data_IF_309016455518
#
_entry.id   IF_309016455518
#
_cell.length_a   1.000
_cell.length_b   1.000
_cell.length_c   1.000
_cell.angle_alpha   90.00
_cell.angle_beta   90.00
_cell.angle_gamma   90.00
#
_symmetry.space_group_name_H-M   'P 1'
#
loop_
_entity.id
_entity.type
_entity.pdbx_description
1 polymer ?
#
# COMPACT_ATOMS: atom_id res chain seq x y z
N UNK A 1 29.91 70.49 45.91
CA UNK A 1 30.67 70.18 45.15
C UNK A 1 30.20 68.31 45.17
N UNK A 2 29.62 67.77 45.56
CA UNK A 2 29.03 66.97 45.90
C UNK A 2 27.58 66.49 44.85
N UNK A 3 26.81 67.54 44.42
CA UNK A 3 26.06 67.54 43.06
C UNK A 3 27.02 67.53 41.44
N UNK A 4 28.20 68.16 41.71
CA UNK A 4 28.87 67.65 40.59
C UNK A 4 29.00 66.23 40.26
N UNK A 5 29.31 65.19 41.30
CA UNK A 5 30.22 63.89 41.56
C UNK A 5 29.21 62.98 41.05
N UNK A 6 27.54 63.34 41.58
CA UNK A 6 26.77 62.35 41.05
C UNK A 6 25.89 62.41 39.40
N UNK A 7 25.90 64.05 38.90
CA UNK A 7 25.73 64.42 37.65
C UNK A 7 27.27 63.16 36.84
N UNK A 8 27.95 63.33 36.94
CA UNK A 8 29.46 62.77 36.28
C UNK A 8 29.03 61.19 36.23
N UNK A 9 28.83 60.69 37.42
CA UNK A 9 28.45 59.10 37.90
C UNK A 9 26.88 58.91 37.08
N UNK A 10 26.02 59.90 36.82
CA UNK A 10 24.62 59.63 36.26
C UNK A 10 25.48 59.89 34.59
N UNK A 11 25.87 60.67 33.98
CA UNK A 11 26.40 60.88 32.70
C UNK A 11 26.82 59.83 32.58
N UNK A 12 28.46 59.01 33.43
CA UNK A 12 28.95 57.93 33.18
C UNK A 12 27.94 56.77 32.92
N UNK A 13 27.22 55.96 33.72
CA UNK A 13 26.19 55.20 33.62
C UNK A 13 25.22 55.52 32.42
N UNK A 14 24.65 56.31 31.79
CA UNK A 14 23.93 56.47 31.09
C UNK A 14 25.06 56.22 29.72
N UNK A 15 26.22 56.50 29.66
CA UNK A 15 26.81 56.31 28.13
C UNK A 15 27.32 54.65 28.23
N UNK A 16 27.34 53.99 29.57
CA UNK A 16 27.45 52.66 29.77
C UNK A 16 26.22 52.10 28.94
N UNK A 17 24.84 52.17 29.26
CA UNK A 17 23.69 51.72 29.05
C UNK A 17 23.61 51.78 27.41
N UNK A 18 23.69 53.02 26.80
CA UNK A 18 23.73 53.62 25.39
C UNK A 18 24.77 52.35 24.84
N UNK A 19 26.22 52.10 25.42
CA UNK A 19 27.46 51.23 24.48
C UNK A 19 26.74 50.22 24.59
N UNK A 20 26.11 49.86 25.65
CA UNK A 20 25.47 48.47 25.43
C UNK A 20 24.30 47.99 24.37
N UNK A 21 23.65 49.23 24.36
CA UNK A 21 22.32 48.71 23.52
C UNK A 21 22.85 48.87 22.07
N UNK A 22 23.98 50.02 21.72
CA UNK A 22 24.59 49.98 20.45
C UNK A 22 25.41 48.53 19.60
N UNK A 23 26.45 48.05 20.64
CA UNK A 23 26.78 46.59 20.63
C UNK A 23 25.74 45.58 20.49
N UNK A 24 24.63 45.49 21.32
CA UNK A 24 23.82 44.38 20.96
C UNK A 24 22.84 44.47 19.43
N UNK A 25 22.35 45.71 19.20
CA UNK A 25 21.97 46.22 17.81
C UNK A 25 23.40 45.86 16.70
N UNK A 26 24.67 45.86 16.56
CA UNK A 26 25.21 45.46 15.77
C UNK A 26 25.52 43.93 15.72
N UNK A 27 25.29 43.41 16.83
CA UNK A 27 25.18 41.69 17.13
C UNK A 27 24.29 41.35 16.73
N UNK A 28 22.86 41.58 16.50
CA UNK A 28 21.85 41.35 15.93
C UNK A 28 21.83 41.72 14.38
N UNK A 29 22.31 42.46 13.74
CA UNK A 29 22.90 42.96 12.46
C UNK A 29 23.37 42.17 11.89
N UNK A 30 24.62 41.92 12.27
CA UNK A 30 25.95 40.91 12.14
C UNK A 30 25.28 39.32 12.27
N UNK A 31 24.35 38.79 12.99
CA UNK A 31 23.67 37.88 13.02
C UNK A 31 22.30 37.51 11.77
N UNK A 32 21.72 38.62 11.79
CA UNK A 32 21.00 38.21 10.51
C UNK A 32 21.70 38.07 9.23
N UNK A 33 22.63 39.16 8.90
CA UNK A 33 23.33 39.35 7.66
C UNK A 33 24.06 37.39 7.23
N UNK A 34 24.58 36.59 8.26
CA UNK A 34 25.03 36.08 8.84
C UNK A 34 23.86 34.52 8.03
N UNK A 35 22.84 34.95 8.89
CA UNK A 35 22.17 33.70 8.51
C UNK A 35 21.36 33.86 7.21
N UNK A 36 21.17 35.18 6.46
CA UNK A 36 20.68 35.31 5.46
C UNK A 36 21.41 35.17 3.95
N UNK A 37 22.84 35.16 4.11
CA UNK A 37 23.76 34.17 3.62
C UNK A 37 23.95 33.15 3.48
N UNK A 38 23.73 32.35 4.50
CA UNK A 38 24.01 31.10 4.53
C UNK A 38 22.75 30.28 3.79
N UNK A 39 21.56 30.96 4.01
CA UNK A 39 20.24 30.27 3.60
C UNK A 39 20.31 30.29 2.12
N UNK A 40 20.51 31.56 1.58
CA UNK A 40 20.58 31.79 0.10
C UNK A 40 21.91 30.86 -1.08
N UNK A 41 22.47 30.73 -0.25
CA UNK A 41 24.03 29.07 -0.82
C UNK A 41 23.75 28.05 -0.52
N UNK A 42 22.61 27.72 0.57
CA UNK A 42 22.10 26.23 0.57
C UNK A 42 20.91 26.17 -0.28
N UNK A 43 19.87 27.52 -0.71
CA UNK A 43 18.87 27.43 -1.62
C UNK A 43 19.09 27.18 -3.25
N UNK A 44 20.13 28.10 -3.22
CA UNK A 44 20.55 27.87 -4.82
C UNK A 44 21.33 26.25 -4.76
N UNK A 45 22.05 25.50 -3.86
CA UNK A 45 23.02 24.27 -3.99
C UNK A 45 21.42 23.37 -4.13
N UNK A 46 20.53 23.19 -2.99
CA UNK A 46 18.99 22.54 -3.55
C UNK A 46 18.51 22.31 -5.05
N UNK A 47 18.58 24.06 -5.51
CA UNK A 47 17.81 24.37 -6.99
C UNK A 47 18.53 23.70 -8.00
N UNK A 48 20.16 24.20 -7.62
CA UNK A 48 21.06 22.87 -8.87
C UNK A 48 20.56 21.49 -8.85
N UNK A 49 21.20 20.72 -7.70
CA UNK A 49 20.88 19.85 -7.48
C UNK A 49 19.39 18.88 -7.72
N UNK A 50 18.17 19.64 -7.45
CA UNK A 50 16.78 19.23 -8.09
C UNK A 50 16.81 19.33 -9.62
N UNK A 51 17.92 20.84 -10.50
CA UNK A 51 17.51 20.35 -11.72
C UNK A 51 18.36 19.65 -12.52
N UNK A 52 19.44 18.97 -11.80
CA UNK A 52 20.29 17.83 -12.19
C UNK A 52 19.08 16.58 -11.81
N UNK A 53 19.00 16.41 -11.02
CA UNK A 53 18.33 14.92 -10.91
C UNK A 53 17.09 15.38 -12.00
N UNK A 54 15.96 16.43 -12.08
CA UNK A 54 15.23 16.80 -13.30
C UNK A 54 15.66 15.94 -14.40
N UNK A 55 17.05 16.34 -14.98
CA UNK A 55 17.49 16.30 -16.69
C UNK A 55 18.37 14.54 -16.63
N UNK A 56 18.55 14.08 -15.62
CA UNK A 56 18.49 12.79 -15.54
C UNK A 56 17.64 11.88 -15.85
N UNK A 57 16.14 12.18 -15.10
CA UNK A 57 14.97 11.67 -15.43
C UNK A 57 14.24 11.71 -16.38
N UNK A 58 14.81 12.95 -17.23
CA UNK A 58 14.29 13.15 -18.43
C UNK A 58 14.75 12.52 -19.36
N UNK A 59 16.31 12.27 -19.40
CA UNK A 59 16.86 11.84 -20.17
C UNK A 59 17.05 9.78 -19.88
N UNK A 60 16.71 9.59 -18.92
CA UNK A 60 15.69 8.14 -19.03
C UNK A 60 14.68 8.02 -19.17
N UNK A 61 13.46 8.41 -19.30
CA UNK A 61 12.38 8.93 -20.20
C UNK A 61 12.44 8.75 -21.47
N UNK A 62 13.14 9.41 -21.88
CA UNK A 62 13.81 9.25 -23.37
C UNK A 62 14.21 8.22 -23.90
N UNK A 63 15.00 7.48 -23.35
CA UNK A 63 15.75 6.11 -23.72
C UNK A 63 14.85 5.02 -23.32
N UNK A 64 13.54 5.37 -22.56
CA UNK A 64 12.69 4.20 -21.89
C UNK A 64 11.88 4.11 -23.53
N UNK A 65 11.23 5.39 -24.10
CA UNK A 65 10.36 5.66 -25.03
C UNK A 65 11.16 5.09 -26.15
N UNK A 66 12.21 5.41 -26.54
CA UNK A 66 13.40 5.05 -27.78
C UNK A 66 12.92 3.62 -27.52
N UNK A 67 13.47 2.96 -26.80
CA UNK A 67 13.65 1.00 -26.65
C UNK A 67 11.76 0.57 -26.83
N UNK A 68 10.66 1.31 -26.30
CA UNK A 68 9.83 0.99 -26.66
C UNK A 68 9.37 1.08 -28.04
N UNK A 69 9.41 2.27 -28.97
CA UNK A 69 9.86 2.25 -30.19
C UNK A 69 10.65 1.12 -30.74
N UNK A 70 11.59 0.64 -30.68
CA UNK A 70 12.42 -0.40 -31.37
C UNK A 70 11.80 -2.07 -30.72
N UNK A 71 10.65 -1.97 -29.71
CA UNK A 71 10.35 -3.67 -29.85
C UNK A 71 9.14 -3.08 -30.44
N UNK A 72 8.09 -2.01 -30.41
CA UNK A 72 7.12 -2.04 -31.17
C UNK A 72 6.76 -3.18 -32.09
N UNK A 73 7.89 -2.75 -33.47
CA UNK A 73 7.76 -3.70 -34.65
C UNK A 73 8.29 -5.36 -34.62
N UNK A 74 8.89 -5.87 -33.65
CA UNK A 74 9.19 -6.91 -33.03
C UNK A 74 7.97 -7.76 -32.84
N UNK A 75 6.97 -7.23 -31.59
CA UNK A 75 5.88 -6.99 -31.58
C UNK A 75 3.97 -7.59 -32.59
N UNK A 76 4.31 -6.10 -33.22
CA UNK A 76 3.76 -6.40 -34.53
C UNK A 76 4.45 -7.89 -35.40
N UNK A 77 5.32 -8.16 -35.36
CA UNK A 77 5.52 -9.02 -36.38
C UNK A 77 5.33 -10.65 -35.68
N UNK A 78 5.28 -10.80 -34.37
CA UNK A 78 4.90 -11.56 -33.52
C UNK A 78 3.28 -12.01 -33.50
N UNK A 79 2.71 -10.94 -33.30
CA UNK A 79 1.27 -10.77 -33.92
C UNK A 79 0.90 -11.58 -35.13
N UNK A 80 1.06 -11.05 -35.91
CA UNK A 80 0.86 -11.57 -36.64
C UNK A 80 1.56 -12.86 -37.72
N UNK A 81 2.83 -13.53 -37.01
CA UNK A 81 3.29 -14.77 -37.13
C UNK A 81 2.02 -15.88 -36.28
N UNK A 82 1.61 -15.37 -35.17
CA UNK A 82 0.64 -15.54 -34.21
C UNK A 82 -1.01 -16.02 -35.29
N UNK A 83 -1.45 -14.71 -35.83
CA UNK A 83 -2.25 -15.09 -36.55
C UNK A 83 -2.38 -15.79 -37.95
N UNK A 84 -1.11 -15.71 -38.47
CA UNK A 84 -1.14 -17.29 -39.43
C UNK A 84 -0.78 -18.32 -39.27
N UNK A 85 -0.57 -18.43 -37.63
CA UNK A 85 -0.80 -19.92 -37.25
C UNK A 85 -1.76 -20.37 -36.60
N UNK A 86 -2.61 -19.70 -36.60
CA UNK A 86 -3.99 -19.71 -35.70
C UNK A 86 -5.10 -20.29 -36.82
N UNK A 87 -4.65 -19.60 -38.02
CA UNK A 87 -5.38 -19.54 -39.59
C UNK A 87 -5.07 -20.93 -40.14
N UNK A 88 -3.76 -21.49 -39.89
CA UNK A 88 -3.21 -22.43 -40.69
C UNK A 88 -3.64 -24.02 -40.39
N UNK A 89 -4.13 -23.88 -38.67
CA UNK A 89 -4.76 -24.52 -37.44
C UNK A 89 -6.01 -24.67 -37.67
N UNK A 90 -6.73 -23.54 -38.07
CA UNK A 90 -7.98 -23.43 -38.27
C UNK A 90 -8.48 -23.92 -39.64
N UNK A 91 -7.40 -24.12 -40.76
CA UNK A 91 -8.07 -24.69 -41.67
C UNK A 91 -7.78 -26.34 -41.88
N UNK A 92 -6.57 -26.53 -41.25
CA UNK A 92 -6.18 -28.02 -40.75
C UNK A 92 -7.65 -29.07 -40.45
N UNK A 93 -8.00 -27.86 -39.30
CA UNK A 93 -9.27 -28.62 -38.61
C UNK A 93 -10.41 -29.11 -39.56
N UNK A 94 -11.01 -27.81 -40.23
CA UNK A 94 -11.50 -27.49 -41.21
C UNK A 94 -11.78 -28.90 -42.34
N UNK A 95 -10.15 -28.62 -42.99
CA UNK A 95 -10.12 -30.01 -44.07
C UNK A 95 -10.39 -31.50 -43.61
N UNK A 96 -10.07 -31.30 -42.25
CA UNK A 96 -10.20 -33.11 -41.74
C UNK A 96 -11.86 -32.97 -41.02
N UNK A 97 -12.38 -32.36 -40.57
CA UNK A 97 -13.38 -32.46 -39.54
C UNK A 97 -14.88 -31.57 -40.47
N UNK A 98 -16.27 -32.33 -40.57
CA UNK A 98 -16.98 -31.35 -40.87
C UNK A 98 -17.46 -30.51 -39.80
N UNK A 99 -18.03 -29.47 -40.39
CA UNK A 99 -18.73 -28.43 -39.56
C UNK A 99 -19.24 -28.38 -38.56
N UNK A 100 -20.22 -29.49 -38.16
CA UNK A 100 -20.43 -30.12 -37.02
C UNK A 100 -19.63 -31.20 -35.84
N UNK A 101 -18.59 -31.07 -36.39
CA UNK A 101 -17.36 -32.31 -35.69
C UNK A 101 -16.44 -31.25 -35.28
N UNK A 102 -15.84 -30.06 -35.53
CA UNK A 102 -15.52 -28.84 -35.63
C UNK A 102 -16.09 -28.26 -34.21
N UNK A 103 -17.51 -28.13 -34.16
CA UNK A 103 -18.37 -27.24 -33.37
C UNK A 103 -18.30 -28.54 -32.15
N UNK A 104 -18.36 -29.45 -32.16
CA UNK A 104 -17.95 -30.50 -30.90
C UNK A 104 -16.73 -30.79 -30.13
N UNK A 105 -15.38 -30.11 -30.81
CA UNK A 105 -14.27 -29.98 -30.44
C UNK A 105 -13.75 -29.05 -29.55
N UNK A 106 -13.99 -27.76 -30.53
CA UNK A 106 -14.43 -26.70 -29.86
C UNK A 106 -15.18 -26.39 -28.54
N UNK A 107 -16.17 -26.98 -28.23
CA UNK A 107 -16.99 -27.06 -27.35
C UNK A 107 -16.51 -28.46 -26.05
N UNK A 108 -15.34 -29.28 -26.34
CA UNK A 108 -14.67 -29.98 -25.57
C UNK A 108 -15.71 -31.23 -25.19
N UNK A 109 -16.63 -31.31 -26.13
CA UNK A 109 -17.34 -32.33 -26.36
C UNK A 109 -16.53 -33.50 -26.71
N UNK A 110 -16.60 -34.56 -26.32
CA UNK A 110 -15.64 -35.81 -26.78
C UNK A 110 -16.63 -36.60 -27.95
N UNK A 111 -15.57 -36.64 -29.16
CA UNK A 111 -16.48 -36.70 -30.31
C UNK A 111 -15.60 -38.91 -30.45
N UNK A 112 -16.32 -39.40 -30.05
CA UNK A 112 -15.96 -40.55 -29.92
C UNK A 112 -16.00 -41.08 -31.72
N UNK A 113 -14.71 -40.88 -32.03
CA UNK A 113 -14.24 -41.30 -33.69
C UNK A 113 -14.24 -42.71 -33.18
N UNK A 114 -15.82 -43.36 -33.74
CA UNK A 114 -15.42 -44.92 -34.29
C UNK A 114 -15.37 -44.79 -35.81
N UNK A 115 -14.56 -45.28 -36.26
CA UNK A 115 -14.65 -45.85 -37.11
C UNK A 115 -14.83 -47.57 -36.85
N UNK A 116 -15.87 -47.30 -37.53
CA UNK A 116 -16.31 -48.38 -38.94
C UNK A 116 -17.39 -48.91 -39.19
N UNK A 117 -17.40 -48.40 -40.99
CA UNK A 117 -18.30 -48.87 -42.31
C UNK A 117 -19.78 -49.11 -41.66
N UNK A 118 -20.14 -49.72 -43.37
CA UNK A 118 -21.84 -49.05 -43.68
C UNK A 118 -22.84 -50.50 -43.21
N UNK A 119 -23.76 -50.31 -42.61
CA UNK A 119 -24.49 -51.50 -42.61
C UNK A 119 -25.88 -50.27 -43.56
N UNK A 120 -26.63 -50.68 -43.98
CA UNK A 120 -28.00 -50.19 -44.87
C UNK A 120 -28.96 -51.04 -44.05
N UNK A 121 -29.60 -50.16 -44.52
CA UNK A 121 -31.58 -50.36 -43.83
C UNK A 121 -32.10 -51.02 -42.97
N UNK A 122 -33.65 -50.74 -42.67
CA UNK A 122 -34.19 -51.17 -41.58
C UNK A 122 -34.82 -50.42 -40.29
N UNK A 123 -35.83 -49.98 -39.90
CA UNK A 123 -36.82 -50.13 -40.92
C UNK A 123 -37.61 -48.82 -40.38
N UNK A 124 -38.60 -47.86 -41.11
CA UNK A 124 -40.06 -47.62 -40.91
C UNK A 124 -40.28 -47.04 -39.55
N UNK A 125 -40.65 -45.27 -39.92
CA UNK A 125 -41.74 -45.02 -39.13
C UNK A 125 -42.85 -45.68 -39.22
N UNK A 126 -43.67 -45.44 -37.82
CA UNK A 126 -45.33 -44.70 -37.49
C UNK A 126 -44.98 -43.97 -36.18
N UNK A 127 -45.51 -42.84 -36.54
CA UNK A 127 -46.44 -42.27 -35.61
C UNK A 127 -46.35 -42.79 -34.01
N UNK A 128 -45.91 -41.84 -33.33
CA UNK A 128 -46.40 -41.14 -32.26
C UNK A 128 -45.90 -39.99 -31.39
N UNK A 129 -46.74 -39.05 -31.74
CA UNK A 129 -46.67 -37.18 -30.94
C UNK A 129 -47.46 -38.13 -29.51
N UNK A 130 -46.76 -38.48 -28.41
CA UNK A 130 -47.18 -37.07 -27.04
C UNK A 130 -46.56 -36.14 -26.93
N UNK A 131 -47.44 -34.67 -26.94
CA UNK A 131 -48.25 -33.53 -26.25
C UNK A 131 -47.19 -33.16 -25.81
N UNK A 132 -46.65 -31.61 -25.64
CA UNK A 132 -46.08 -30.99 -25.30
C UNK A 132 -46.64 -30.84 -23.64
N UNK A 133 -45.42 -31.20 -22.89
CA UNK A 133 -45.25 -30.50 -21.10
C UNK A 133 -44.22 -29.73 -21.46
N UNK A 134 -45.09 -28.85 -20.68
CA UNK A 134 -44.48 -27.10 -20.12
C UNK A 134 -43.43 -27.38 -19.22
N UNK A 135 -42.82 -27.42 -19.63
CA UNK A 135 -41.62 -27.67 -18.25
C UNK A 135 -41.25 -26.14 -18.00
N UNK A 136 -41.96 -25.79 -16.95
CA UNK A 136 -41.74 -24.32 -16.13
C UNK A 136 -40.19 -24.25 -16.16
N UNK A 137 -39.87 -23.40 -16.20
CA UNK A 137 -38.14 -22.79 -16.20
C UNK A 137 -38.34 -22.62 -14.76
N UNK A 138 -38.15 -23.75 -13.58
CA UNK A 138 -37.71 -23.28 -12.38
C UNK A 138 -36.35 -23.18 -12.68
N UNK A 139 -35.67 -21.67 -12.78
CA UNK A 139 -34.61 -21.54 -12.59
C UNK A 139 -34.50 -21.27 -10.80
N UNK A 140 -33.89 -22.03 -10.71
CA UNK A 140 -33.41 -22.92 -9.01
C UNK A 140 -31.50 -22.23 -9.74
N UNK A 141 -31.90 -20.85 -9.33
CA UNK A 141 -30.56 -20.44 -8.85
C UNK A 141 -30.21 -21.38 -7.47
N UNK A 142 -28.94 -22.56 -7.95
CA UNK A 142 -28.84 -23.00 -6.95
C UNK A 142 -27.61 -22.32 -6.53
N UNK A 143 -27.84 -22.02 -4.85
CA UNK A 143 -26.79 -21.84 -4.26
C UNK A 143 -25.36 -22.23 -4.45
N UNK A 144 -24.46 -21.65 -4.65
CA UNK A 144 -22.94 -22.01 -5.10
C UNK A 144 -22.72 -22.06 -3.71
N UNK A 145 -22.12 -22.95 -2.97
CA UNK A 145 -20.97 -23.22 -1.80
C UNK A 145 -20.17 -23.09 -2.80
N UNK A 146 -19.52 -21.77 -2.01
CA UNK A 146 -17.97 -21.04 -2.03
C UNK A 146 -17.12 -22.15 -1.37
N UNK A 147 -15.42 -22.30 -1.23
CA UNK A 147 -14.54 -23.28 -0.46
C UNK A 147 -14.17 -21.89 -0.01
N UNK A 148 -13.38 -21.92 1.16
CA UNK A 148 -12.61 -21.12 1.75
C UNK A 148 -11.58 -20.91 1.37
N UNK A 149 -11.19 -20.99 0.21
CA UNK A 149 -10.09 -20.35 -0.73
C UNK A 149 -10.49 -19.41 -1.77
N UNK A 150 -11.99 -19.61 -2.22
CA UNK A 150 -12.14 -19.30 -3.43
C UNK A 150 -12.65 -17.67 -2.38
N UNK A 151 -13.56 -17.76 -1.29
CA UNK A 151 -13.91 -16.81 -0.50
C UNK A 151 -12.87 -15.60 0.01
N UNK A 152 -11.47 -16.32 -0.04
CA UNK A 152 -10.18 -15.92 0.12
C UNK A 152 -9.71 -14.80 -0.53
N UNK A 153 -10.22 -15.40 -1.74
CA UNK A 153 -9.07 -15.10 -3.67
C UNK A 153 -9.87 -13.94 -3.27
N UNK A 154 -11.31 -14.08 -3.18
CA UNK A 154 -12.64 -12.76 -3.53
C UNK A 154 -12.59 -11.49 -2.41
N UNK A 155 -12.50 -11.68 -1.41
CA UNK A 155 -11.98 -11.25 -0.36
C UNK A 155 -10.83 -10.29 -0.70
N UNK A 156 -9.84 -10.83 -1.45
CA UNK A 156 -8.21 -10.06 -1.42
C UNK A 156 -8.76 -9.40 -2.53
N UNK A 157 -9.62 -9.80 -3.85
CA UNK A 157 -9.79 -9.07 -5.04
C UNK A 157 -10.34 -7.65 -4.77
N UNK A 158 -11.61 -7.77 -4.13
CA UNK A 158 -12.03 -6.91 -3.65
C UNK A 158 -11.38 -6.19 -2.56
N UNK A 159 -10.70 -6.29 -2.30
CA UNK A 159 -9.77 -5.35 -0.67
C UNK A 159 -8.91 -4.39 -1.93
N UNK A 160 -8.82 -4.89 -3.54
CA UNK A 160 -7.56 -4.28 -4.16
C UNK A 160 -8.08 -3.77 -5.39
N UNK A 161 -9.40 -3.87 -5.74
CA UNK A 161 -10.40 -3.54 -6.84
C UNK A 161 -11.10 -2.17 -7.07
N UNK A 162 -11.91 -2.44 -5.21
CA UNK A 162 -12.85 -1.64 -5.15
C UNK A 162 -14.06 -2.32 -5.25
N UNK A 163 -15.16 -1.86 -4.67
CA UNK A 163 -16.42 -2.53 -4.66
C UNK A 163 -16.93 -2.47 -6.52
N UNK A 164 -16.92 -1.38 -6.90
CA UNK A 164 -17.61 -1.06 -8.32
C UNK A 164 -16.54 -2.04 -9.07
N UNK A 165 -15.35 -2.22 -9.27
CA UNK A 165 -14.65 -2.80 -10.29
C UNK A 165 -14.93 -4.50 -9.93
N UNK A 166 -14.63 -4.80 -8.43
CA UNK A 166 -15.26 -6.20 -8.46
C UNK A 166 -16.50 -6.83 -8.99
N UNK A 167 -17.20 -5.25 -9.03
CA UNK A 167 -18.55 -5.79 -8.88
C UNK A 167 -18.90 -6.07 -11.07
N UNK A 168 -17.67 -5.40 -11.58
CA UNK A 168 -17.91 -5.15 -12.85
C UNK A 168 -17.10 -6.41 -13.64
N UNK A 169 -15.92 -6.68 -12.72
CA UNK A 169 -15.39 -7.90 -13.41
C UNK A 169 -16.35 -8.78 -12.91
N UNK A 170 -16.37 -9.43 -11.60
CA UNK A 170 -17.81 -10.62 -11.47
C UNK A 170 -19.12 -10.87 -12.29
N UNK A 171 -19.52 -9.37 -12.98
CA UNK A 171 -20.11 -9.44 -14.43
C UNK A 171 -20.05 -10.12 -15.26
N UNK A 172 -19.08 -9.58 -15.33
CA UNK A 172 -18.09 -10.02 -16.64
C UNK A 172 -18.06 -11.46 -16.99
N UNK A 173 -17.06 -11.99 -15.86
CA UNK A 173 -16.73 -12.99 -15.65
C UNK A 173 -18.04 -14.20 -15.59
N UNK A 174 -19.06 -13.74 -14.95
CA UNK A 174 -20.63 -14.76 -14.84
C UNK A 174 -21.23 -14.74 -16.01
N UNK A 175 -20.92 -13.40 -17.15
CA UNK A 175 -21.78 -13.60 -18.39
C UNK A 175 -20.85 -14.34 -19.57
N UNK A 176 -19.51 -14.38 -19.37
CA UNK A 176 -18.65 -14.48 -20.72
C UNK A 176 -18.02 -15.92 -20.37
N UNK A 177 -17.38 -16.07 -19.34
CA UNK A 177 -16.92 -17.33 -18.64
C UNK A 177 -17.56 -18.42 -18.11
N UNK A 178 -18.63 -18.25 -17.52
CA UNK A 178 -19.72 -19.04 -16.88
C UNK A 178 -18.95 -19.60 -15.54
N UNK A 179 -18.21 -18.39 -14.95
CA UNK A 179 -17.51 -18.86 -13.69
C UNK A 179 -18.31 -17.73 -12.42
N UNK A 180 -18.62 -18.98 -11.78
CA UNK A 180 -19.06 -18.07 -9.99
C UNK A 180 -18.34 -17.79 -9.31
N UNK A 181 -18.80 -16.34 -9.32
CA UNK A 181 -17.38 -15.59 -8.14
C UNK A 181 -18.68 -15.36 -7.30
N UNK A 182 -17.63 -15.17 -5.86
CA UNK A 182 -18.51 -14.94 -4.44
C UNK A 182 -19.02 -13.39 -4.61
N UNK A 183 -20.24 -13.45 -4.02
CA UNK A 183 -20.69 -11.64 -4.09
C UNK A 183 -20.04 -10.93 -3.52
N UNK A 184 -20.05 -9.47 -3.26
CA UNK A 184 -19.49 -8.27 -2.48
C UNK A 184 -19.67 -8.60 -1.16
N UNK A 185 -20.93 -9.31 -0.98
CA UNK A 185 -21.29 -9.51 0.44
C UNK A 185 -20.38 -10.91 1.31
N UNK A 186 -20.17 -11.69 0.24
CA UNK A 186 -19.56 -13.13 0.85
C UNK A 186 -18.34 -12.40 0.81
N UNK A 187 -17.84 -12.04 -0.09
CA UNK A 187 -16.13 -11.21 0.10
C UNK A 187 -15.90 -10.02 1.10
N UNK A 188 -17.02 -9.31 1.15
CA UNK A 188 -16.99 -8.37 2.81
C UNK A 188 -17.16 -9.56 3.93
N UNK A 189 -18.08 -10.45 3.86
CA UNK A 189 -18.00 -10.92 5.47
C UNK A 189 -16.73 -12.24 5.22
N UNK A 190 -16.13 -12.30 4.26
CA UNK A 190 -14.52 -13.23 4.64
C UNK A 190 -13.72 -12.02 5.02
N UNK A 191 -13.56 -10.96 4.49
CA UNK A 191 -12.92 -9.82 4.76
C UNK A 191 -13.21 -9.44 6.53
N UNK A 192 -14.23 -9.57 7.14
CA UNK A 192 -14.52 -9.46 7.87
C UNK A 192 -13.96 -10.69 9.04
N UNK A 193 -14.07 -11.68 8.69
CA UNK A 193 -13.96 -13.22 9.20
C UNK A 193 -12.72 -13.03 9.06
N UNK A 194 -11.83 -12.69 8.02
CA UNK A 194 -10.22 -12.82 8.19
C UNK A 194 -9.85 -11.68 8.68
N UNK A 195 -10.60 -10.30 9.14
CA UNK A 195 -10.12 -8.86 10.34
C UNK A 195 -10.50 -9.56 11.43
N UNK A 196 -11.04 -10.29 11.70
CA UNK A 196 -11.45 -10.65 13.10
C UNK A 196 -10.20 -11.91 13.32
N UNK A 197 -10.04 -12.79 12.82
CA UNK A 197 -9.16 -14.06 12.74
C UNK A 197 -7.44 -13.11 12.91
N UNK A 198 -7.12 -12.51 11.70
CA UNK A 198 -6.02 -11.77 11.42
C UNK A 198 -6.38 -10.66 12.63
N UNK A 199 -5.08 -11.13 13.92
CA UNK A 199 -4.88 -10.20 15.20
C UNK A 199 -4.46 -8.84 14.75
N UNK A 200 -4.15 -8.19 13.28
CA UNK A 200 -3.89 -7.33 12.66
C UNK A 200 -4.20 -6.17 13.18
N UNK A 201 -5.57 -5.76 13.37
CA UNK A 201 -5.87 -4.63 13.75
C UNK A 201 -5.97 -4.73 15.26
N UNK A 202 -6.24 -5.29 16.32
CA UNK A 202 -6.21 -5.71 17.68
C UNK A 202 -4.47 -5.70 17.94
N UNK A 203 -3.21 -6.30 17.20
CA UNK A 203 -1.82 -5.99 17.06
C UNK A 203 -1.42 -5.09 17.00
N UNK A 204 -2.00 -4.36 16.09
CA UNK A 204 -0.59 -2.74 15.67
C UNK A 204 -1.45 -1.70 15.92
N UNK A 205 -2.82 -1.67 16.57
CA UNK A 205 -3.26 -0.44 17.64
C UNK A 205 -2.98 -0.95 19.15
N UNK A 206 -1.99 -0.66 19.10
CA UNK A 206 -2.17 -0.89 20.87
C UNK A 206 -1.52 0.47 21.92
N UNK A 207 -2.38 0.03 23.23
CA UNK A 207 -1.75 1.02 23.66
C UNK A 207 -0.51 0.30 23.88
N UNK A 208 0.06 -0.53 24.11
CA UNK A 208 1.25 -1.32 24.37
C UNK A 208 1.65 -2.23 22.99
N UNK A 209 2.80 -2.26 22.64
CA UNK A 209 3.75 -2.98 21.58
C UNK A 209 3.88 -4.28 22.06
N UNK A 210 3.68 -5.12 21.51
CA UNK A 210 3.95 -6.49 21.91
C UNK A 210 4.77 -7.13 20.61
N UNK A 211 6.17 -7.19 21.22
CA UNK A 211 6.89 -7.68 19.95
C UNK A 211 6.61 -9.54 19.00
N UNK A 212 6.13 -10.08 19.91
CA UNK A 212 5.40 -11.38 19.49
C UNK A 212 4.38 -11.50 18.83
N UNK A 213 3.52 -10.40 18.67
CA UNK A 213 1.87 -10.26 17.88
C UNK A 213 2.53 -9.20 16.52
N UNK A 214 3.17 -7.90 17.32
CA UNK A 214 3.62 -6.94 16.03
C UNK A 214 4.33 -6.93 14.98
N UNK A 215 5.38 -8.45 15.57
CA UNK A 215 6.31 -8.84 14.13
C UNK A 215 6.25 -10.09 13.66
N UNK A 216 5.35 -10.47 14.15
CA UNK A 216 4.51 -12.10 12.98
C UNK A 216 5.19 -11.48 11.96
N UNK A 217 4.61 -10.71 10.95
CA UNK A 217 4.86 -10.62 9.32
C UNK A 217 6.09 -10.47 9.30
N UNK A 218 7.09 -10.33 10.02
CA UNK A 218 8.51 -10.25 9.56
C UNK A 218 9.19 -11.28 8.83
N UNK A 219 8.76 -12.64 9.18
CA UNK A 219 9.56 -13.55 8.99
C UNK A 219 8.66 -14.19 7.44
N UNK A 220 7.53 -13.89 7.10
CA UNK A 220 6.75 -14.26 5.99
C UNK A 220 6.68 -12.94 5.10
N UNK A 221 7.49 -11.73 5.63
CA UNK A 221 7.73 -10.46 4.74
C UNK A 221 9.60 -10.93 3.86
N UNK A 222 10.47 -11.65 5.25
CA UNK A 222 11.69 -11.86 4.67
C UNK A 222 11.43 -12.72 3.32
N UNK A 223 10.46 -13.48 3.55
CA UNK A 223 10.04 -14.79 2.56
C UNK A 223 9.84 -14.65 1.60
N UNK A 224 8.82 -13.52 1.10
CA UNK A 224 8.25 -13.02 0.43
C UNK A 224 9.73 -12.11 -0.51
N UNK A 225 10.44 -11.46 -0.32
CA UNK A 225 11.67 -10.68 -0.43
C UNK A 225 12.68 -11.55 -0.78
N UNK A 226 12.23 -12.99 -0.89
CA UNK A 226 13.76 -13.56 -0.77
C UNK A 226 14.82 -12.98 -0.17
N UNK A 227 14.78 -12.43 1.20
CA UNK A 227 15.69 -12.48 1.75
C UNK A 227 16.48 -13.17 2.71
N UNK A 228 17.66 -13.93 2.95
CA UNK A 228 18.62 -14.44 3.41
C UNK A 228 18.53 -14.60 4.95
N UNK A 229 17.99 -15.63 5.63
CA UNK A 229 17.84 -15.81 6.83
C UNK A 229 18.88 -15.21 7.54
N UNK A 230 20.27 -15.60 7.05
CA UNK A 230 21.88 -15.42 7.78
C UNK A 230 21.89 -14.28 7.26
N UNK A 231 21.59 -13.69 6.43
CA UNK A 231 22.04 -11.84 5.79
C UNK A 231 21.50 -10.89 6.92
N UNK A 232 22.15 -9.75 7.12
CA UNK A 232 21.98 -8.60 8.04
C UNK A 232 21.03 -7.92 7.01
N UNK A 233 19.98 -7.93 7.50
CA UNK A 233 19.14 -6.99 6.45
C UNK A 233 19.28 -5.52 7.15
N UNK A 234 19.34 -4.28 6.36
CA UNK A 234 19.74 -3.45 6.60
C UNK A 234 18.31 -2.49 6.47
N UNK A 235 17.61 -1.72 7.56
CA UNK A 235 16.52 -1.29 7.46
C UNK A 235 16.02 0.00 8.36
N UNK A 236 15.39 0.81 7.83
CA UNK A 236 14.52 2.55 8.04
C UNK A 236 13.59 2.16 8.52
N UNK A 237 13.69 2.59 10.06
CA UNK A 237 12.50 2.56 10.59
C UNK A 237 11.68 3.96 10.32
N UNK A 238 10.14 3.83 9.64
CA UNK A 238 9.80 5.22 9.22
C UNK A 238 9.02 5.63 10.28
N UNK A 239 8.73 6.75 11.21
CA UNK A 239 7.62 6.93 12.22
C UNK A 239 7.12 8.48 11.30
N UNK A 240 5.33 8.04 11.15
CA UNK A 240 5.12 9.41 10.92
C UNK A 240 3.71 9.72 11.93
N UNK A 241 2.68 10.32 11.03
CA UNK A 241 1.27 10.69 12.07
C UNK A 241 0.28 11.22 10.86
N UNK A 242 -1.01 10.57 11.10
CA UNK A 242 -1.99 10.82 10.46
C UNK A 242 -2.97 11.03 10.85
N UNK A 243 -3.65 12.64 10.25
CA UNK A 243 -4.55 13.18 11.08
C UNK A 243 -5.38 12.41 10.52
N UNK A 244 -6.68 11.96 11.60
CA UNK A 244 -7.87 11.38 11.32
C UNK A 244 -9.11 12.61 11.44
N UNK A 245 -9.82 12.55 10.56
CA UNK A 245 -11.25 13.66 10.82
C UNK A 245 -11.78 12.99 12.10
N UNK A 246 -12.25 14.44 12.70
CA UNK A 246 -13.02 13.88 14.52
C UNK A 246 -14.63 13.29 14.14
N UNK A 247 -14.67 12.61 13.09
CA UNK A 247 -16.32 12.04 12.52
C UNK A 247 -16.39 10.81 13.90
N UNK A 248 -17.52 11.24 14.59
CA UNK A 248 -17.42 9.76 15.63
C UNK A 248 -18.02 8.46 14.94
N UNK A 249 -17.20 7.87 14.72
CA UNK A 249 -17.27 6.29 14.07
C UNK A 249 -17.89 5.48 15.66
N UNK A 250 -19.45 5.17 15.24
CA UNK A 250 -20.04 4.02 16.34
C UNK A 250 -19.50 2.91 15.42
N UNK A 251 -19.63 2.02 16.50
CA UNK A 251 -19.62 0.23 15.75
C UNK A 251 -21.03 -0.45 16.11
N UNK A 252 -21.46 -1.16 15.35
CA UNK A 252 -22.73 -1.74 15.14
C UNK A 252 -23.06 -2.12 16.75
N UNK A 253 -22.88 -1.84 17.84
CA UNK A 253 -23.71 -1.47 19.19
C UNK A 253 -23.62 -0.17 19.53
N UNK A 254 -23.58 1.34 18.74
CA UNK A 254 -23.52 2.47 19.44
C UNK A 254 -22.01 2.99 20.32
N UNK A 255 -21.13 1.99 20.23
CA UNK A 255 -20.07 2.68 20.87
C UNK A 255 -19.18 3.49 20.27
N UNK A 256 -18.78 5.03 20.68
CA UNK A 256 -17.51 5.57 19.59
C UNK A 256 -16.31 5.12 19.46
N UNK A 257 -16.17 4.72 18.32
CA UNK A 257 -14.26 4.13 18.18
C UNK A 257 -13.71 4.99 18.10
N UNK A 258 -13.76 6.44 18.34
CA UNK A 258 -13.20 7.55 18.25
C UNK A 258 -12.51 7.81 19.65
N UNK A 259 -12.84 7.70 20.49
CA UNK A 259 -12.06 8.06 22.08
C UNK A 259 -11.34 7.04 22.64
N UNK A 260 -9.76 7.72 23.06
CA UNK A 260 -9.02 7.02 23.88
C UNK A 260 -9.42 7.58 25.41
N UNK A 261 -8.96 6.48 26.55
CA UNK A 261 -9.48 7.05 27.48
C UNK A 261 -7.68 7.63 27.58
N UNK A 262 -7.90 9.28 28.20
CA UNK A 262 -6.41 9.75 29.11
C UNK A 262 -7.01 10.14 30.24
N UNK A 263 -5.84 9.46 31.27
CA UNK A 263 -6.47 10.53 32.70
C UNK A 263 -7.62 10.28 33.14
N UNK A 264 -8.49 9.32 32.68
CA UNK A 264 -10.08 9.08 32.74
C UNK A 264 -10.90 9.83 32.34
N UNK A 265 -10.84 10.95 31.22
CA UNK A 265 -10.84 11.72 30.40
C UNK A 265 -11.45 11.13 28.97
N UNK A 266 -12.18 11.04 28.31
CA UNK A 266 -12.41 10.46 27.02
C UNK A 266 -12.35 11.58 25.94
N UNK A 267 -10.87 11.44 25.30
CA UNK A 267 -10.40 12.43 23.85
C UNK A 267 -10.63 11.51 22.82
N UNK A 268 -11.50 12.52 22.14
CA UNK A 268 -10.80 11.69 20.53
C UNK A 268 -9.93 12.04 20.10
N UNK A 269 -9.40 10.39 19.52
CA UNK A 269 -8.53 10.31 18.54
C UNK A 269 -8.45 11.57 17.50
N UNK A 270 -7.04 12.13 17.05
CA UNK A 270 -6.92 13.09 16.05
C UNK A 270 -5.96 12.71 15.45
N UNK A 271 -5.02 11.62 15.65
CA UNK A 271 -3.82 11.30 14.69
C UNK A 271 -2.79 9.25 15.12
N UNK A 272 -3.30 8.90 13.96
CA UNK A 272 -2.51 7.94 13.82
C UNK A 272 -1.07 7.95 13.90
N UNK A 273 -0.19 7.33 14.91
CA UNK A 273 1.09 7.30 14.33
C UNK A 273 1.46 5.79 13.68
N UNK A 274 2.18 5.57 12.88
CA UNK A 274 2.55 4.47 12.42
C UNK A 274 4.40 4.68 12.19
N UNK A 275 4.47 3.46 12.53
CA UNK A 275 5.97 2.87 12.26
C UNK A 275 5.80 1.85 11.18
N UNK A 276 6.49 1.95 9.88
CA UNK A 276 6.80 1.20 8.92
C UNK A 276 8.55 0.90 8.51
N UNK A 277 8.46 -0.73 8.66
CA UNK A 277 10.01 -0.85 8.02
C UNK A 277 10.29 -0.64 7.03
N UNK A 278 10.93 0.24 6.10
CA UNK A 278 11.25 -0.21 5.08
C UNK A 278 12.96 -0.30 4.84
N UNK A 279 13.24 -1.05 3.50
CA UNK A 279 14.54 -1.64 3.21
C UNK A 279 15.27 -0.74 2.44
N UNK A 280 16.59 -0.67 2.57
CA UNK A 280 17.42 0.46 1.81
C UNK A 280 17.57 -0.17 0.49
N UNK A 281 17.38 -1.47 -0.28
CA UNK A 281 17.56 -2.22 -1.12
C UNK A 281 16.18 -2.52 -2.16
N UNK A 282 15.44 -2.73 -1.25
CA UNK A 282 13.74 -2.68 -2.07
C UNK A 282 12.95 -2.08 -2.17
N UNK A 283 12.03 -1.77 -2.71
CA UNK A 283 10.99 -0.52 -2.51
C UNK A 283 9.77 -0.91 -1.93
N UNK A 284 10.21 -2.03 -1.30
CA UNK A 284 8.56 -2.83 -0.14
C UNK A 284 9.16 -2.54 1.34
N UNK A 285 7.77 -2.51 1.65
CA UNK A 285 7.56 -1.47 3.13
C UNK A 285 6.60 -2.40 4.22
N UNK A 286 6.67 -2.62 5.59
CA UNK A 286 6.26 -3.31 6.37
C UNK A 286 5.48 -2.24 7.40
N UNK A 287 4.25 -2.04 7.84
CA UNK A 287 3.34 -1.55 8.80
C UNK A 287 4.14 -2.27 9.90
N UNK A 288 4.72 -2.02 11.08
CA UNK A 288 5.26 -2.41 12.27
C UNK A 288 4.17 -2.44 13.54
N UNK A 289 3.94 -1.34 13.62
CA UNK A 289 3.00 -0.25 14.74
C UNK A 289 2.34 0.46 14.66
N UNK A 290 0.77 0.53 14.49
CA UNK A 290 0.51 2.00 14.65
C UNK A 290 -0.16 2.27 16.06
N UNK A 291 -0.08 3.58 16.94
CA UNK A 291 -0.39 4.19 18.19
C UNK A 291 -1.71 5.22 17.98
N UNK A 292 -2.64 5.07 18.73
CA UNK A 292 -4.04 6.39 18.86
C UNK A 292 -3.00 7.39 19.67
N UNK A 293 -3.52 8.48 18.91
CA UNK A 293 -3.21 9.96 20.03
C UNK A 293 -4.18 10.46 19.35
N UNK A 294 -4.82 11.83 20.82
CA UNK A 294 -5.70 12.77 20.69
C UNK A 294 -4.65 13.48 20.62
N UNK A 295 -3.30 13.81 20.72
CA UNK A 295 -2.17 15.02 20.37
C UNK A 295 -1.37 14.14 19.15
N UNK A 296 -0.67 15.53 18.27
CA UNK A 296 -0.27 15.65 17.40
C UNK A 296 1.30 15.22 17.94
N UNK A 297 1.53 15.43 18.91
CA UNK A 297 3.05 15.51 19.23
C UNK A 297 3.68 13.98 19.79
N UNK A 298 4.74 13.83 19.47
CA UNK A 298 5.41 12.33 19.77
C UNK A 298 5.51 12.50 20.86
N UNK A 299 5.49 11.16 21.30
CA UNK A 299 5.52 10.96 22.94
C UNK A 299 6.74 9.90 23.36
N UNK A 300 7.13 10.46 24.90
CA UNK A 300 8.21 9.06 24.75
C UNK A 300 7.82 7.96 25.14
N UNK A 301 6.78 7.54 24.79
CA UNK A 301 6.14 6.12 24.83
C UNK A 301 6.59 5.80 23.36
N UNK A 302 6.36 6.55 22.16
CA UNK A 302 6.74 6.30 21.09
C UNK A 302 7.93 5.97 20.69
N UNK A 303 8.43 6.74 21.22
CA UNK A 303 10.84 6.52 21.31
C UNK A 303 10.67 5.84 22.09
N UNK A 304 10.14 5.38 23.17
CA UNK A 304 10.80 3.75 24.46
C UNK A 304 9.66 2.72 22.97
N UNK A 305 9.10 2.67 22.22
CA UNK A 305 8.64 1.65 21.31
C UNK A 305 9.43 1.26 20.55
N UNK A 306 9.73 2.97 19.92
CA UNK A 306 11.15 2.50 18.76
C UNK A 306 12.21 1.55 19.13
N UNK A 307 12.97 2.09 20.28
CA UNK A 307 13.83 1.05 20.57
C UNK A 307 13.56 -0.44 21.08
N UNK A 308 12.19 -0.89 21.46
CA UNK A 308 11.73 -2.13 21.35
C UNK A 308 11.29 -2.59 20.28
N UNK A 309 11.17 -1.95 19.28
CA UNK A 309 11.13 -2.36 17.72
C UNK A 309 12.12 -2.53 17.32
N UNK A 310 13.22 -2.07 17.54
CA UNK A 310 14.46 -1.83 17.18
C UNK A 310 15.48 -3.24 17.32
N UNK A 311 15.76 -3.41 18.97
CA UNK A 311 15.68 -4.65 19.59
C UNK A 311 15.40 -5.94 19.15
N UNK A 312 14.08 -5.57 19.32
CA UNK A 312 13.55 -6.94 18.38
C UNK A 312 13.57 -7.26 17.11
N UNK A 313 13.72 -6.58 16.06
CA UNK A 313 14.09 -6.81 14.72
C UNK A 313 15.35 -7.26 14.71
N UNK A 314 16.17 -6.62 15.50
CA UNK A 314 17.62 -7.68 15.54
C UNK A 314 17.41 -9.10 15.72
N UNK A 315 16.97 -10.16 16.51
CA UNK A 315 16.49 -10.61 16.80
C UNK A 315 15.83 -12.00 15.56
N UNK A 316 15.78 -10.90 14.28
CA UNK A 316 15.27 -11.36 12.81
C UNK A 316 16.40 -11.17 11.81
N UNK A 317 17.55 -10.44 12.23
CA UNK A 317 18.74 -10.64 11.77
C UNK A 317 18.48 -8.55 10.81
N UNK A 318 17.57 -8.03 11.04
CA UNK A 318 17.20 -6.74 10.81
C UNK A 318 17.87 -5.75 11.68
N UNK A 319 18.69 -5.07 11.05
CA UNK A 319 19.28 -3.58 11.50
C UNK A 319 18.61 -2.38 11.12
N UNK A 320 18.25 -1.80 12.24
CA UNK A 320 17.79 -0.34 12.11
C UNK A 320 18.75 0.79 12.36
N UNK A 321 18.98 0.97 10.84
CA UNK A 321 20.17 2.07 11.44
C UNK A 321 19.88 3.32 11.67
N UNK A 322 18.72 3.74 11.42
CA UNK A 322 18.39 5.40 11.65
C UNK A 322 16.45 5.50 11.51
N UNK A 323 16.10 6.34 12.07
CA UNK A 323 14.57 6.75 12.42
C UNK A 323 14.50 7.47 11.64
N UNK A 324 13.34 7.23 10.33
CA UNK A 324 13.60 8.76 9.88
C UNK A 324 11.71 9.19 10.20
N UNK A 325 11.53 10.34 10.37
CA UNK A 325 10.26 11.20 10.50
C UNK A 325 10.24 12.79 10.20
N UNK A 326 9.03 13.00 10.03
CA UNK A 326 8.55 14.24 9.57
C UNK A 326 9.15 15.21 10.17
N UNK A 327 9.43 16.42 9.41
CA UNK A 327 9.96 17.91 10.23
C UNK A 327 9.16 18.28 10.30
N UNK A 328 7.88 18.29 11.12
CA UNK A 328 6.88 18.62 11.25
C UNK A 328 6.97 19.12 13.16
N UNK A 329 6.48 19.90 13.28
CA UNK A 329 6.92 20.51 14.83
C UNK A 329 6.27 19.50 15.74
N UNK A 330 5.61 18.26 15.48
CA UNK A 330 5.11 16.93 16.38
C UNK A 330 6.52 16.51 16.64
N UNK A 331 7.51 16.30 15.80
CA UNK A 331 9.08 15.71 16.30
C UNK A 331 9.74 16.36 16.82
N UNK A 332 9.44 17.69 17.07
CA UNK A 332 10.30 18.71 17.87
C UNK A 332 11.04 18.06 18.82
N UNK A 333 10.46 17.08 20.08
CA UNK A 333 11.35 16.23 20.85
C UNK A 333 11.91 15.28 20.50
N UNK A 334 12.22 14.53 18.93
CA UNK A 334 12.83 13.29 18.78
C UNK A 334 13.67 14.46 18.55
N UNK A 335 14.15 15.83 18.25
CA UNK A 335 15.40 16.04 18.06
C UNK A 335 16.35 16.72 19.14
N UNK A 336 15.64 16.23 20.24
CA UNK A 336 16.51 16.43 21.71
C UNK A 336 17.68 15.28 22.05
N UNK A 337 17.13 14.31 20.96
CA UNK A 337 17.97 13.08 21.44
C UNK A 337 19.57 13.08 20.16
N UNK A 338 20.67 13.16 21.37
CA UNK A 338 21.96 13.75 20.16
C UNK A 338 21.79 12.04 18.92
N UNK A 339 21.62 11.29 19.35
CA UNK A 339 21.63 10.16 18.03
C UNK A 339 20.81 10.08 17.55
N UNK A 340 19.76 11.36 16.71
CA UNK A 340 19.01 11.27 15.49
C UNK A 340 19.10 12.62 15.00
N UNK A 341 20.49 11.79 13.82
CA UNK A 341 21.23 12.91 13.18
C UNK A 341 20.38 13.26 11.72
N UNK A 342 19.82 14.78 11.70
CA UNK A 342 19.05 14.66 10.50
C UNK A 342 19.80 14.47 8.87
N UNK A 343 18.60 13.54 8.41
CA UNK A 343 19.73 13.62 6.87
C UNK A 343 18.93 14.43 5.56
#
# INVERSE_FOLDING_TARGET
METNVVNEQMRKLRQVQIDRLQKKKEWQQNRNDRVSSVTKDRHNTQLQKINAEQKQKLAQQELIIQNIYKQLPILQQLQLQFDQQQQIQEDQIKSKFTDWQIHCLQEGIPVKTQMKQPLHQLVQTPDSIPQQQQTTLNTTEKRVDYTEQEKKIAALRLSRLGEQHYEEEREIQMKYHKVVIPSVSTAKRQQKVDLEKVNFFDAHIGLEFDPAKDLSGVEDWKTSNKLSKDQIIKAILQLDAIYVNKQVYFDEFGIPHNTILHKGQEKAIQFVFAFVLVTECEADSLPIFCQLSATGSCSQRQLDTYFIICKTLLKYNIQCDFLAHDCDPFYNRIEKYPFFTWS
#
